data_IF_504613458984
#
_entry.id   IF_504613458984
#
_cell.length_a   1.000
_cell.length_b   1.000
_cell.length_c   1.000
_cell.angle_alpha   90.00
_cell.angle_beta   90.00
_cell.angle_gamma   90.00
#
_symmetry.space_group_name_H-M   'P 1'
#
loop_
_entity.id
_entity.type
_entity.pdbx_description
1 polymer ?
#
# COMPACT_ATOMS: atom_id res chain seq x y z
N UNK A 1 3.88 2.11 56.32
CA UNK A 1 5.06 2.31 55.44
C UNK A 1 5.06 1.72 53.96
N UNK A 2 4.42 2.93 53.07
CA UNK A 2 3.95 2.26 51.91
C UNK A 2 5.38 2.78 51.42
N UNK A 3 5.73 2.08 50.45
CA UNK A 3 7.17 2.65 49.44
C UNK A 3 6.25 2.49 47.94
N UNK A 4 6.20 3.82 47.97
CA UNK A 4 5.65 4.00 46.18
C UNK A 4 7.09 3.81 45.53
N UNK A 5 7.67 2.81 44.33
CA UNK A 5 8.30 2.18 43.38
C UNK A 5 8.32 3.34 42.39
N UNK A 6 8.23 4.45 42.49
CA UNK A 6 8.46 5.42 41.17
C UNK A 6 9.59 4.64 40.23
N UNK A 7 8.59 4.28 39.10
CA UNK A 7 8.74 3.61 37.95
C UNK A 7 9.59 4.72 36.93
N UNK A 8 10.62 4.91 36.43
CA UNK A 8 11.45 6.10 35.74
C UNK A 8 11.67 4.83 34.69
N UNK A 9 10.52 5.70 33.55
CA UNK A 9 10.49 5.08 32.39
C UNK A 9 11.95 5.21 31.72
N UNK A 10 12.30 4.61 30.70
CA UNK A 10 13.56 5.02 30.26
C UNK A 10 13.86 5.95 29.25
N UNK A 11 14.81 6.72 29.17
CA UNK A 11 14.91 7.63 28.11
C UNK A 11 14.56 7.02 27.36
N UNK A 12 14.17 8.23 26.11
CA UNK A 12 13.62 7.59 24.69
C UNK A 12 14.84 8.12 23.96
N UNK A 13 15.22 6.79 23.06
CA UNK A 13 16.57 7.02 21.68
C UNK A 13 15.83 8.48 21.10
N UNK A 14 17.28 9.17 20.51
CA UNK A 14 16.89 9.76 19.69
C UNK A 14 16.30 9.29 18.32
N UNK A 15 15.98 7.93 17.85
CA UNK A 15 14.73 7.58 16.54
C UNK A 15 13.34 7.74 17.51
N UNK A 16 13.14 7.29 18.61
CA UNK A 16 12.35 7.49 19.23
C UNK A 16 11.94 9.16 18.77
N UNK A 17 12.64 9.73 19.07
CA UNK A 17 11.98 11.46 19.42
C UNK A 17 12.15 11.95 17.95
N UNK A 18 12.59 11.31 16.79
CA UNK A 18 12.40 11.69 15.24
C UNK A 18 11.08 11.23 15.35
N UNK A 19 10.68 10.14 15.43
CA UNK A 19 9.27 9.15 15.07
C UNK A 19 8.17 9.72 15.68
N UNK A 20 8.25 10.46 17.12
CA UNK A 20 7.42 11.53 17.31
C UNK A 20 7.04 12.76 16.82
N UNK A 21 7.93 13.06 16.18
CA UNK A 21 7.68 14.39 15.67
C UNK A 21 7.12 14.32 14.30
N UNK A 22 7.53 13.23 13.68
CA UNK A 22 6.82 12.96 12.35
C UNK A 22 5.46 12.07 12.31
N UNK A 23 5.38 11.56 13.09
CA UNK A 23 3.59 11.39 13.88
C UNK A 23 2.68 12.80 14.27
N UNK A 24 3.41 13.20 15.11
CA UNK A 24 3.03 15.04 15.80
C UNK A 24 2.71 15.54 14.20
N UNK A 25 3.92 15.73 13.14
CA UNK A 25 3.69 16.45 11.85
C UNK A 25 2.23 15.74 11.01
N UNK A 26 2.29 14.59 10.89
CA UNK A 26 1.32 13.75 10.11
C UNK A 26 -0.12 14.52 10.67
N UNK A 27 -0.01 14.19 11.88
CA UNK A 27 -1.48 14.50 12.77
C UNK A 27 -1.88 16.23 12.62
N UNK A 28 -0.96 16.87 12.57
CA UNK A 28 -1.44 18.33 12.31
C UNK A 28 -1.38 18.17 10.87
N UNK A 29 -1.04 18.65 9.90
CA UNK A 29 -0.81 18.69 8.70
C UNK A 29 -2.04 17.84 8.07
N UNK A 30 -3.11 16.49 8.67
CA UNK A 30 -4.32 16.45 8.55
C UNK A 30 -5.43 17.20 8.87
N UNK A 31 -4.94 17.76 10.59
CA UNK A 31 -6.03 18.91 10.84
C UNK A 31 -6.58 20.17 9.96
N UNK A 32 -5.09 19.88 8.84
CA UNK A 32 -5.80 21.66 7.92
C UNK A 32 -5.93 21.04 6.70
N UNK A 33 -6.43 19.69 6.74
CA UNK A 33 -7.15 19.20 5.50
C UNK A 33 -6.10 18.96 4.62
N UNK A 34 -4.75 18.26 5.08
CA UNK A 34 -3.63 17.31 3.93
C UNK A 34 -2.87 18.43 4.05
N UNK A 35 -1.63 17.72 3.43
CA UNK A 35 -0.16 18.32 2.48
C UNK A 35 -0.33 19.24 1.77
N UNK A 36 -1.56 18.96 0.88
CA UNK A 36 -1.98 20.63 -0.10
C UNK A 36 -2.16 22.07 0.72
N UNK A 37 -3.01 21.83 1.92
CA UNK A 37 -2.97 23.16 2.48
C UNK A 37 -1.04 23.40 3.18
N UNK A 38 -0.42 22.42 3.33
CA UNK A 38 0.71 23.05 4.05
C UNK A 38 1.68 23.42 3.20
N UNK A 39 1.87 23.02 1.70
CA UNK A 39 2.74 22.69 0.71
C UNK A 39 1.96 24.47 0.25
N UNK A 40 1.30 24.60 0.38
CA UNK A 40 0.84 26.08 -0.55
C UNK A 40 1.68 27.20 0.24
N UNK A 41 2.06 27.00 2.04
CA UNK A 41 3.31 27.62 2.20
C UNK A 41 4.58 27.75 1.90
N UNK A 42 4.97 27.20 0.64
CA UNK A 42 5.86 27.06 0.18
C UNK A 42 5.96 27.28 -1.58
N UNK A 43 6.18 28.74 -1.92
CA UNK A 43 5.94 29.16 -3.11
C UNK A 43 6.85 28.22 -4.18
N UNK A 44 7.73 27.93 -3.89
CA UNK A 44 8.45 26.63 -4.79
C UNK A 44 7.43 25.70 -5.23
N UNK A 45 6.71 25.12 -4.55
CA UNK A 45 5.59 24.32 -4.78
C UNK A 45 4.04 24.71 -6.09
N UNK A 46 4.13 25.75 -5.92
CA UNK A 46 2.81 26.58 -6.23
C UNK A 46 2.27 25.91 -7.39
N UNK A 47 3.62 26.07 -8.52
CA UNK A 47 3.04 25.99 -9.58
C UNK A 47 2.48 24.34 -10.02
N UNK A 48 3.51 23.42 -9.18
CA UNK A 48 3.55 22.09 -9.23
C UNK A 48 1.78 21.94 -8.86
N UNK A 49 1.51 22.74 -7.47
CA UNK A 49 0.09 22.10 -6.96
C UNK A 49 -0.88 22.56 -7.88
N UNK A 50 -1.17 23.58 -8.43
CA UNK A 50 -2.20 24.30 -9.45
C UNK A 50 -1.81 23.24 -10.85
N UNK A 51 -0.76 22.77 -11.38
CA UNK A 51 -0.84 22.25 -12.65
C UNK A 51 -0.93 20.45 -12.12
N UNK A 52 -0.50 20.02 -10.63
CA UNK A 52 -1.13 18.55 -10.19
C UNK A 52 -2.12 17.89 -11.75
N UNK A 53 -1.70 16.53 -12.22
CA UNK A 53 -0.46 15.52 -12.41
C UNK A 53 0.22 16.09 -13.36
N UNK A 54 0.09 17.53 -13.50
CA UNK A 54 1.19 17.49 -15.34
C UNK A 54 3.02 17.90 -14.37
N UNK A 55 3.59 17.43 -14.89
CA UNK A 55 5.23 18.26 -14.98
C UNK A 55 5.20 19.41 -14.87
N UNK A 56 5.99 19.90 -14.42
CA UNK A 56 6.51 21.31 -13.89
C UNK A 56 8.03 21.24 -13.91
N UNK A 57 8.66 22.84 -14.00
CA UNK A 57 9.78 22.59 -13.83
C UNK A 57 10.42 21.95 -12.59
N UNK A 58 11.52 21.99 -12.11
CA UNK A 58 11.69 21.59 -10.42
C UNK A 58 11.73 22.44 -9.69
N UNK A 59 10.89 22.20 -8.55
CA UNK A 59 10.28 23.47 -7.25
C UNK A 59 11.81 23.45 -6.18
N UNK A 60 13.41 22.34 -6.60
CA UNK A 60 14.23 22.93 -5.70
C UNK A 60 15.45 24.05 -6.71
N UNK A 61 15.17 23.98 -7.99
CA UNK A 61 16.36 24.15 -8.65
C UNK A 61 15.69 25.69 -9.64
N UNK A 62 14.59 25.58 -9.59
CA UNK A 62 13.98 26.04 -10.55
C UNK A 62 14.23 25.92 -12.58
N UNK A 63 14.71 24.74 -12.59
CA UNK A 63 15.44 24.62 -13.77
C UNK A 63 14.57 23.50 -14.32
N UNK A 64 14.44 23.35 -15.92
CA UNK A 64 14.06 22.13 -16.12
C UNK A 64 12.48 22.51 -17.05
N UNK A 65 11.41 22.00 -17.77
CA UNK A 65 10.23 22.52 -17.99
C UNK A 65 9.66 21.28 -17.46
N UNK A 66 9.65 20.24 -17.12
CA UNK A 66 9.33 19.01 -17.08
C UNK A 66 9.93 17.64 -15.92
N UNK A 67 10.86 18.64 -15.15
CA UNK A 67 11.20 17.74 -14.29
C UNK A 67 10.59 16.77 -12.86
N UNK A 68 9.15 18.05 -12.51
CA UNK A 68 8.75 17.55 -11.04
C UNK A 68 7.25 17.08 -11.63
N UNK A 69 6.72 16.74 -10.77
CA UNK A 69 5.46 16.37 -10.79
C UNK A 69 4.77 15.68 -9.49
N UNK A 70 3.70 15.61 -8.85
CA UNK A 70 2.57 15.35 -7.87
C UNK A 70 1.91 14.14 -8.89
N UNK A 71 1.92 13.06 -8.29
CA UNK A 71 1.28 11.80 -8.66
C UNK A 71 -0.51 11.89 -9.27
N UNK A 72 -1.07 12.69 -7.68
CA UNK A 72 -2.69 13.08 -7.98
C UNK A 72 -2.67 14.55 -7.65
N UNK A 73 -3.84 15.38 -7.77
CA UNK A 73 -4.38 16.07 -7.39
C UNK A 73 -4.92 16.46 -5.83
N UNK A 74 -4.94 15.19 -5.54
CA UNK A 74 -5.58 15.49 -3.74
C UNK A 74 -4.29 15.38 -3.05
N UNK A 75 -3.51 15.32 -2.90
CA UNK A 75 -2.32 15.22 -2.10
C UNK A 75 -2.37 14.84 -0.93
N UNK A 76 -3.16 14.07 -0.81
CA UNK A 76 -3.25 12.86 0.89
C UNK A 76 -2.51 12.27 0.89
N UNK A 77 -1.83 11.60 0.51
CA UNK A 77 -0.13 11.05 0.15
C UNK A 77 0.55 11.44 -0.68
N UNK A 78 1.49 12.71 -0.50
CA UNK A 78 2.44 13.52 -0.99
C UNK A 78 3.31 12.23 -1.83
N UNK A 79 2.65 11.65 -2.69
CA UNK A 79 4.03 11.17 -4.16
C UNK A 79 4.15 12.04 -5.42
N UNK A 80 5.15 12.39 -4.72
CA UNK A 80 6.02 13.74 -6.10
C UNK A 80 6.78 12.44 -6.71
N UNK A 81 7.24 12.71 -8.12
CA UNK A 81 7.92 12.17 -8.79
C UNK A 81 9.08 13.30 -9.77
N UNK A 82 10.53 13.28 -9.69
CA UNK A 82 11.16 13.91 -9.84
C UNK A 82 12.45 13.51 -11.29
N UNK A 83 12.96 13.79 -12.04
CA UNK A 83 13.33 13.14 -12.85
C UNK A 83 14.63 12.89 -12.60
N UNK A 84 15.09 13.37 -12.20
CA UNK A 84 16.56 13.23 -11.81
C UNK A 84 16.90 12.73 -10.18
N UNK A 85 15.33 11.73 -9.41
CA UNK A 85 16.08 11.19 -8.07
C UNK A 85 15.16 9.60 -8.86
N UNK A 86 15.60 9.06 -7.92
CA UNK A 86 14.87 7.57 -7.74
C UNK A 86 13.33 7.99 -7.41
N UNK A 87 12.71 6.59 -8.17
CA UNK A 87 11.35 6.59 -7.57
C UNK A 87 11.13 6.39 -6.00
N UNK A 88 10.09 6.96 -5.53
CA UNK A 88 9.75 7.09 -4.01
C UNK A 88 10.87 7.54 -3.40
N UNK A 89 11.75 8.52 -3.70
CA UNK A 89 12.56 9.75 -3.09
C UNK A 89 11.74 10.14 -2.25
N UNK A 90 10.59 11.30 -2.70
CA UNK A 90 9.49 11.82 -2.45
C UNK A 90 8.11 11.27 -2.35
N UNK A 91 7.87 10.53 -0.95
CA UNK A 91 6.90 9.83 -0.31
C UNK A 91 6.19 10.95 0.15
N UNK A 92 6.47 11.74 1.10
CA UNK A 92 5.45 12.60 1.51
C UNK A 92 5.82 14.10 1.64
N UNK A 93 5.19 15.07 2.43
CA UNK A 93 5.58 16.29 2.30
C UNK A 93 6.51 16.91 3.69
N UNK A 94 7.63 15.95 3.99
CA UNK A 94 8.53 16.46 4.61
C UNK A 94 9.57 16.04 4.26
N UNK A 95 9.83 15.01 3.39
CA UNK A 95 11.00 14.56 1.98
C UNK A 95 10.86 15.57 1.46
N UNK A 96 10.08 15.76 0.79
CA UNK A 96 10.41 17.45 -0.12
C UNK A 96 10.52 18.47 0.52
N UNK A 97 10.18 19.20 2.27
CA UNK A 97 10.98 20.00 2.54
C UNK A 97 12.08 19.73 2.71
N UNK A 98 12.69 18.60 3.11
CA UNK A 98 14.26 18.55 3.80
C UNK A 98 14.88 19.15 2.60
N UNK A 99 14.26 18.06 1.03
CA UNK A 99 15.31 18.57 -0.27
C UNK A 99 15.13 20.13 -0.54
N UNK A 100 13.89 20.66 -0.38
CA UNK A 100 14.12 22.12 -0.61
C UNK A 100 14.98 22.72 -0.12
N UNK A 101 14.91 22.75 1.44
CA UNK A 101 15.58 23.62 2.58
C UNK A 101 16.96 22.52 2.49
N UNK A 102 17.70 21.58 1.68
CA UNK A 102 18.82 21.07 2.45
C UNK A 102 18.92 20.58 3.81
N UNK A 103 18.07 20.18 3.60
CA UNK A 103 18.31 19.89 5.91
C UNK A 103 17.65 18.54 5.87
N UNK A 104 18.29 17.54 7.09
CA UNK A 104 17.93 16.95 7.61
C UNK A 104 16.27 16.35 7.68
N UNK A 105 15.61 15.07 7.56
CA UNK A 105 13.94 15.26 7.39
C UNK A 105 13.25 15.39 9.24
N UNK A 106 14.57 15.39 9.96
CA UNK A 106 14.00 15.62 11.46
C UNK A 106 14.60 17.26 12.16
N UNK A 107 14.85 17.55 10.81
CA UNK A 107 14.83 19.24 11.02
C UNK A 107 13.56 20.28 10.32
N UNK A 108 13.35 19.08 9.29
CA UNK A 108 12.15 19.63 8.17
C UNK A 108 10.80 19.83 9.23
N UNK A 109 10.67 18.56 9.57
CA UNK A 109 9.18 17.91 10.41
C UNK A 109 9.50 19.23 11.50
N UNK A 110 10.65 19.54 12.68
CA UNK A 110 10.58 20.81 13.32
C UNK A 110 10.17 21.64 12.75
N UNK A 111 10.40 22.33 11.79
CA UNK A 111 10.30 23.33 11.25
C UNK A 111 8.82 23.77 10.69
N UNK A 112 8.37 22.67 9.81
CA UNK A 112 6.52 22.61 10.01
C UNK A 112 6.00 22.77 10.85
N UNK A 113 6.11 21.98 12.20
CA UNK A 113 5.92 22.41 13.47
C UNK A 113 5.77 23.71 13.70
N UNK A 114 6.77 24.00 13.74
CA UNK A 114 7.09 25.71 14.13
C UNK A 114 6.08 26.91 13.21
N UNK A 115 6.13 26.28 11.93
CA UNK A 115 5.24 27.40 11.19
C UNK A 115 3.72 26.52 11.57
N UNK A 116 3.67 25.61 11.56
CA UNK A 116 2.20 25.62 12.19
C UNK A 116 1.50 25.92 13.17
N UNK A 117 3.07 26.58 14.16
CA UNK A 117 2.41 27.45 15.50
C UNK A 117 3.08 26.43 17.13
N UNK A 118 3.17 25.45 16.58
CA UNK A 118 3.55 24.07 17.48
C UNK A 118 4.56 24.31 17.99
N UNK A 119 4.95 24.23 19.74
CA UNK A 119 6.26 24.88 19.94
C UNK A 119 7.08 23.38 20.23
N UNK A 120 8.31 23.76 20.12
CA UNK A 120 9.28 22.73 19.77
C UNK A 120 9.62 21.49 20.60
N UNK A 121 9.48 22.42 22.03
CA UNK A 121 9.44 21.63 23.66
C UNK A 121 8.27 20.84 23.94
N UNK A 122 7.30 21.26 23.03
CA UNK A 122 6.03 20.45 23.94
C UNK A 122 5.79 18.69 23.39
N UNK A 123 5.98 18.09 24.91
CA UNK A 123 5.33 16.63 25.18
C UNK A 123 4.32 16.56 24.47
N UNK A 124 4.20 15.70 23.65
CA UNK A 124 2.74 14.79 23.35
C UNK A 124 1.80 14.93 24.40
N UNK A 125 0.66 15.79 24.28
CA UNK A 125 -0.09 15.35 25.30
C UNK A 125 -1.38 14.28 25.02
N UNK A 126 -2.63 14.03 25.89
CA UNK A 126 -3.21 12.83 25.44
C UNK A 126 -4.11 13.21 24.20
N UNK A 127 -4.77 14.47 24.41
CA UNK A 127 -4.89 15.32 22.97
C UNK A 127 -4.41 14.81 21.79
N UNK A 128 -2.87 15.08 21.94
CA UNK A 128 -2.12 14.74 20.55
C UNK A 128 -1.97 13.55 20.26
N UNK A 129 -1.81 12.46 21.36
CA UNK A 129 -2.13 10.80 21.72
C UNK A 129 -3.41 10.58 20.77
N UNK A 130 -4.77 10.52 21.08
CA UNK A 130 -6.06 10.89 20.86
C UNK A 130 -6.21 11.16 19.03
N UNK A 131 -5.70 12.53 19.18
CA UNK A 131 -5.25 12.96 17.63
C UNK A 131 -4.99 11.71 16.56
N UNK A 132 -3.57 11.24 17.27
CA UNK A 132 -2.82 10.30 16.21
C UNK A 132 -3.30 9.38 16.32
N UNK A 133 -3.95 8.33 17.10
CA UNK A 133 -4.94 7.56 17.14
C UNK A 133 -6.19 7.59 16.11
N UNK A 134 -6.74 8.61 16.21
CA UNK A 134 -7.96 9.14 15.24
C UNK A 134 -7.45 9.21 13.97
N UNK A 135 -5.84 10.06 13.77
CA UNK A 135 -5.42 9.88 12.56
C UNK A 135 -5.16 8.73 11.90
N UNK A 136 -4.67 7.55 12.88
CA UNK A 136 -4.55 6.23 12.36
C UNK A 136 -5.84 5.46 12.19
N UNK A 137 -7.02 5.72 12.81
CA UNK A 137 -8.35 5.27 12.50
C UNK A 137 -9.19 6.15 11.54
N UNK A 138 -8.83 7.62 11.04
CA UNK A 138 -9.61 8.26 10.34
C UNK A 138 -8.41 7.12 8.63
N UNK A 139 -6.76 7.70 8.65
CA UNK A 139 -6.47 6.97 7.38
C UNK A 139 -6.56 5.69 7.51
N UNK A 140 -7.07 4.98 8.33
CA UNK A 140 -8.01 3.89 7.94
C UNK A 140 -9.49 3.58 7.54
N UNK A 141 -9.88 5.11 7.32
CA UNK A 141 -11.50 5.33 7.02
C UNK A 141 -10.99 5.28 5.50
N UNK A 142 -11.13 4.69 4.62
CA UNK A 142 -11.19 4.89 3.22
C UNK A 142 -12.36 5.86 2.63
N UNK A 143 -12.05 7.34 3.38
CA UNK A 143 -13.37 7.93 3.39
C UNK A 143 -12.97 8.58 2.47
N UNK A 144 -14.11 8.88 1.34
CA UNK A 144 -14.08 9.86 0.29
C UNK A 144 -13.91 9.50 -1.09
N UNK A 145 -13.46 8.01 -1.47
CA UNK A 145 -14.19 7.91 -2.88
C UNK A 145 -15.75 8.24 -3.09
N UNK A 146 -16.11 9.04 -3.77
CA UNK A 146 -17.61 9.63 -3.71
C UNK A 146 -18.08 8.51 -3.93
N UNK A 147 -19.54 7.89 -3.62
CA UNK A 147 -20.16 6.70 -3.89
C UNK A 147 -19.94 6.42 -5.70
N UNK A 148 -20.12 7.48 -6.15
CA UNK A 148 -20.33 7.47 -7.70
C UNK A 148 -18.55 6.47 -8.44
N UNK A 149 -17.75 7.06 -7.62
CA UNK A 149 -15.91 6.55 -7.68
C UNK A 149 -16.48 4.57 -7.30
N UNK A 150 -16.87 4.97 -5.74
CA UNK A 150 -17.15 3.26 -5.20
C UNK A 150 -17.54 2.43 -6.15
N UNK A 151 -18.85 2.79 -6.47
CA UNK A 151 -19.47 2.11 -8.16
C UNK A 151 -18.87 1.46 -8.84
N UNK A 152 -18.50 2.40 -9.79
CA UNK A 152 -17.30 2.84 -10.69
C UNK A 152 -16.40 1.50 -10.44
N UNK A 153 -15.74 1.76 -9.45
CA UNK A 153 -14.73 0.94 -9.00
C UNK A 153 -14.88 -0.66 -8.60
N UNK A 154 -16.31 -0.92 -8.26
CA UNK A 154 -17.42 -2.52 -7.98
C UNK A 154 -17.19 -2.64 -9.57
N UNK A 155 -18.01 -2.09 -10.33
CA UNK A 155 -18.46 -2.50 -11.71
C UNK A 155 -17.61 -3.01 -12.11
N UNK A 156 -15.85 -2.42 -11.94
CA UNK A 156 -14.96 -2.68 -12.80
C UNK A 156 -14.21 -4.12 -12.25
N UNK A 157 -14.88 -4.56 -11.45
CA UNK A 157 -14.19 -5.61 -9.88
C UNK A 157 -15.00 -6.73 -10.69
N UNK A 158 -16.54 -6.91 -10.73
CA UNK A 158 -17.57 -7.82 -11.18
C UNK A 158 -17.39 -7.51 -12.59
N UNK A 159 -16.89 -7.13 -13.58
CA UNK A 159 -16.74 -6.94 -14.91
C UNK A 159 -15.58 -7.99 -15.21
N UNK A 160 -14.42 -8.23 -14.15
CA UNK A 160 -13.28 -8.80 -14.46
C UNK A 160 -13.57 -10.67 -13.54
N UNK A 161 -14.20 -10.28 -12.60
CA UNK A 161 -15.20 -11.42 -11.87
C UNK A 161 -16.27 -12.30 -13.15
N UNK A 162 -16.77 -11.82 -13.54
CA UNK A 162 -17.78 -12.48 -14.94
C UNK A 162 -16.96 -13.41 -16.00
N UNK A 163 -15.45 -12.91 -16.15
CA UNK A 163 -14.61 -13.22 -17.36
C UNK A 163 -13.78 -14.27 -16.63
N UNK A 164 -14.02 -14.72 -15.21
CA UNK A 164 -12.53 -15.31 -14.43
C UNK A 164 -13.22 -16.74 -14.17
N UNK A 165 -12.53 -17.80 -14.33
CA UNK A 165 -13.46 -18.85 -14.33
C UNK A 165 -12.64 -19.59 -12.72
N UNK A 166 -12.93 -20.62 -12.68
CA UNK A 166 -12.07 -21.47 -11.78
C UNK A 166 -10.73 -22.13 -12.18
N UNK A 167 -9.55 -21.84 -11.07
CA UNK A 167 -8.42 -22.60 -12.43
C UNK A 167 -8.76 -24.54 -12.05
N UNK A 168 -9.06 -24.89 -13.26
CA UNK A 168 -8.73 -26.38 -13.51
C UNK A 168 -6.79 -26.39 -13.83
N UNK A 169 -6.72 -28.04 -13.69
CA UNK A 169 -5.56 -28.59 -13.71
C UNK A 169 -4.83 -28.86 -14.89
N UNK A 170 -5.73 -27.83 -16.26
CA UNK A 170 -5.75 -28.17 -17.57
C UNK A 170 -5.01 -27.11 -17.74
N UNK A 171 -5.67 -25.50 -16.75
CA UNK A 171 -5.65 -24.17 -17.04
C UNK A 171 -4.20 -23.86 -17.50
N UNK A 172 -3.40 -22.56 -17.87
CA UNK A 172 -2.57 -22.43 -17.79
C UNK A 172 -2.20 -21.55 -16.63
N UNK A 173 -2.94 -20.73 -15.81
CA UNK A 173 -2.30 -20.83 -14.38
C UNK A 173 -2.13 -22.25 -13.88
N UNK A 174 -2.65 -23.09 -14.02
CA UNK A 174 -2.17 -24.72 -13.23
C UNK A 174 -0.67 -24.64 -13.40
N UNK A 175 -0.41 -24.79 -15.41
CA UNK A 175 1.00 -24.68 -15.62
C UNK A 175 1.98 -24.17 -15.07
N UNK A 176 1.75 -22.46 -15.32
CA UNK A 176 2.23 -21.71 -14.45
C UNK A 176 2.94 -22.16 -12.89
N UNK A 177 1.76 -22.45 -12.24
CA UNK A 177 2.02 -22.69 -11.10
C UNK A 177 2.97 -24.12 -10.61
N UNK A 178 2.77 -25.18 -11.83
CA UNK A 178 3.49 -26.74 -11.79
C UNK A 178 4.69 -26.17 -12.27
N UNK A 179 5.10 -25.14 -13.07
CA UNK A 179 6.55 -24.46 -13.47
C UNK A 179 7.30 -24.23 -12.14
N UNK A 180 6.45 -23.63 -11.18
CA UNK A 180 7.16 -22.77 -9.57
C UNK A 180 7.10 -24.20 -9.10
N UNK A 181 6.90 -25.30 -9.37
CA UNK A 181 7.29 -26.61 -8.00
C UNK A 181 5.93 -27.23 -7.36
N UNK A 182 4.92 -25.84 -7.47
CA UNK A 182 3.43 -26.17 -6.53
C UNK A 182 2.92 -27.18 -8.00
N UNK A 183 2.54 -28.59 -7.34
CA UNK A 183 2.07 -29.72 -7.64
C UNK A 183 0.95 -30.40 -6.99
N UNK A 184 1.28 -30.63 -6.23
CA UNK A 184 -0.11 -31.20 -4.91
C UNK A 184 -1.11 -30.56 -4.82
N UNK A 185 -1.03 -29.26 -4.52
CA UNK A 185 -2.03 -28.23 -4.32
C UNK A 185 -2.53 -27.85 -5.67
N UNK A 186 -2.46 -28.23 -7.08
CA UNK A 186 -2.76 -28.31 -7.79
C UNK A 186 -4.89 -28.96 -8.23
N UNK A 187 -4.56 -29.66 -7.15
CA UNK A 187 -6.03 -30.37 -7.06
C UNK A 187 -6.71 -29.79 -5.94
N UNK A 188 -6.25 -29.30 -5.49
CA UNK A 188 -6.98 -27.96 -4.04
C UNK A 188 -6.39 -26.44 -4.38
N UNK A 189 -6.74 -26.38 -5.37
CA UNK A 189 -6.58 -24.87 -5.69
C UNK A 189 -7.73 -23.91 -4.89
N UNK A 190 -7.11 -23.04 -4.15
CA UNK A 190 -8.21 -21.73 -3.50
C UNK A 190 -9.41 -21.27 -4.13
N UNK A 191 -9.94 -21.21 -4.04
CA UNK A 191 -11.67 -20.43 -4.55
C UNK A 191 -11.20 -18.85 -5.07
N UNK A 192 -9.77 -18.52 -4.30
CA UNK A 192 -9.71 -16.87 -4.20
C UNK A 192 -8.87 -17.11 -5.20
N UNK A 193 -8.46 -17.58 -6.05
CA UNK A 193 -7.76 -17.84 -6.95
C UNK A 193 -8.79 -18.45 -8.10
N UNK A 194 -8.44 -17.05 -9.77
CA UNK A 194 -9.47 -17.87 -10.82
C UNK A 194 -8.32 -17.26 -12.17
N UNK A 195 -8.63 -17.70 -13.22
CA UNK A 195 -8.16 -17.61 -14.54
C UNK A 195 -8.88 -17.11 -15.45
N UNK A 196 -8.17 -15.95 -16.13
CA UNK A 196 -8.79 -15.39 -16.78
C UNK A 196 -8.18 -15.13 -18.02
N UNK A 197 -8.49 -15.80 -19.17
CA UNK A 197 -8.02 -15.98 -20.64
C UNK A 197 -7.61 -14.85 -21.16
N UNK A 198 -8.19 -13.96 -21.33
CA UNK A 198 -7.65 -12.59 -22.14
C UNK A 198 -7.97 -11.00 -20.93
N UNK A 199 -7.03 -10.90 -20.82
CA UNK A 199 -7.38 -9.56 -19.80
C UNK A 199 -6.96 -8.79 -19.91
N UNK A 200 -6.93 -7.37 -20.16
CA UNK A 200 -5.96 -6.24 -20.45
C UNK A 200 -5.15 -5.88 -19.38
N UNK A 201 -3.86 -5.89 -20.43
CA UNK A 201 -2.86 -4.86 -19.63
C UNK A 201 -2.82 -3.76 -20.22
N UNK A 202 -2.37 -2.67 -19.44
CA UNK A 202 -2.28 -1.05 -19.95
C UNK A 202 -0.86 -0.84 -20.01
N UNK A 203 0.17 -0.47 -20.44
CA UNK A 203 1.48 -0.34 -20.01
C UNK A 203 1.67 1.82 -19.60
N UNK A 204 0.28 2.34 -19.92
CA UNK A 204 0.78 3.83 -19.60
C UNK A 204 0.08 4.15 -20.88
N UNK A 205 0.79 5.76 -20.95
CA UNK A 205 -0.29 6.88 -21.64
C UNK A 205 0.19 6.32 -23.66
N UNK A 206 1.33 6.04 -23.87
CA UNK A 206 2.04 5.92 -25.03
C UNK A 206 2.47 5.25 -25.41
N UNK A 207 1.78 3.84 -24.66
CA UNK A 207 2.13 2.42 -25.32
C UNK A 207 0.74 1.77 -25.67
N UNK A 208 0.38 0.89 -26.63
CA UNK A 208 -0.54 -0.11 -27.14
C UNK A 208 -1.00 -1.06 -25.49
N UNK A 209 -2.18 -1.00 -25.76
CA UNK A 209 -2.51 -2.51 -24.25
C UNK A 209 -2.49 -3.68 -25.31
N UNK A 210 -1.92 -4.54 -24.61
CA UNK A 210 -2.18 -6.14 -24.55
C UNK A 210 -3.06 -6.87 -24.35
N UNK A 211 -3.28 -7.82 -24.41
CA UNK A 211 -4.01 -8.80 -23.44
C UNK A 211 -3.14 -10.19 -23.46
N UNK A 212 -3.35 -10.34 -22.29
CA UNK A 212 -2.66 -11.49 -21.59
C UNK A 212 -3.13 -12.90 -20.83
N UNK A 213 -3.33 -14.03 -20.88
CA UNK A 213 -3.67 -15.00 -20.02
C UNK A 213 -3.19 -14.61 -18.52
N UNK A 214 -4.00 -14.45 -17.64
CA UNK A 214 -3.92 -14.00 -16.49
C UNK A 214 -4.65 -14.74 -14.97
N UNK A 215 -3.36 -14.99 -13.96
CA UNK A 215 -3.92 -15.34 -12.90
C UNK A 215 -4.53 -14.34 -12.14
N UNK A 216 -6.24 -14.73 -11.53
CA UNK A 216 -6.90 -13.41 -10.69
C UNK A 216 -6.54 -14.09 -9.38
N UNK A 217 -6.29 -12.78 -8.09
CA UNK A 217 -6.71 -13.20 -6.60
C UNK A 217 -7.49 -12.08 -6.25
N UNK A 218 -8.47 -13.23 -5.40
CA UNK A 218 -9.02 -11.87 -4.62
C UNK A 218 -8.25 -11.24 -3.11
N UNK A 219 -7.62 -10.24 -3.36
CA UNK A 219 -7.42 -9.41 -1.81
C UNK A 219 -8.87 -8.92 -1.22
N UNK A 220 -8.95 -9.44 0.14
CA UNK A 220 -9.72 -9.25 1.01
C UNK A 220 -9.00 -8.06 2.32
N UNK A 221 -10.11 -7.40 2.34
CA UNK A 221 -9.67 -6.24 3.52
C UNK A 221 -9.69 -7.27 5.11
N UNK A 222 -8.90 -6.79 6.17
CA UNK A 222 -9.02 -7.24 7.47
C UNK A 222 -10.41 -7.46 7.65
N UNK A 223 -11.60 -7.23 7.53
CA UNK A 223 -12.90 -8.14 7.93
C UNK A 223 -13.17 -9.27 6.77
N UNK A 224 -12.27 -9.82 5.96
CA UNK A 224 -12.51 -10.75 4.92
C UNK A 224 -13.82 -10.31 3.76
N UNK A 225 -13.87 -8.76 3.33
CA UNK A 225 -14.75 -8.08 2.59
C UNK A 225 -13.20 -7.76 0.90
N UNK A 226 -14.44 -8.64 0.23
CA UNK A 226 -13.68 -8.41 -1.11
C UNK A 226 -13.05 -7.21 -1.79
N UNK A 227 -12.29 -6.64 -1.06
CA UNK A 227 -11.40 -5.47 -1.61
C UNK A 227 -10.66 -4.84 -2.67
N UNK A 228 -10.43 -5.69 -3.75
CA UNK A 228 -9.92 -5.45 -4.50
C UNK A 228 -9.01 -6.71 -5.56
N UNK A 229 -8.95 -7.13 -6.59
CA UNK A 229 -8.26 -8.37 -7.41
C UNK A 229 -6.70 -7.41 -8.23
N UNK A 230 -5.89 -8.69 -7.27
CA UNK A 230 -4.35 -9.05 -7.52
C UNK A 230 -4.47 -9.78 -9.31
N UNK A 231 -3.95 -9.42 -10.08
CA UNK A 231 -3.35 -9.89 -11.57
C UNK A 231 -2.20 -10.12 -11.44
N UNK A 232 -2.02 -11.27 -11.98
CA UNK A 232 -0.55 -11.98 -12.55
C UNK A 232 -0.50 -11.90 -14.26
N UNK A 233 -0.57 -11.44 -14.80
CA UNK A 233 -0.50 -11.38 -16.32
C UNK A 233 0.85 -12.95 -16.63
N UNK A 234 0.68 -13.73 -17.61
CA UNK A 234 1.09 -14.93 -17.65
C UNK A 234 1.64 -14.78 -19.35
N UNK A 235 2.49 -15.10 -20.00
CA UNK A 235 2.46 -16.05 -21.25
C UNK A 235 1.72 -16.64 -22.08
N UNK A 236 1.28 -16.49 -22.93
CA UNK A 236 0.34 -17.41 -23.82
C UNK A 236 0.64 -18.73 -23.59
N UNK A 237 1.56 -19.44 -23.44
CA UNK A 237 2.08 -20.78 -23.18
C UNK A 237 1.84 -20.94 -21.48
N UNK A 238 1.66 -19.86 -20.97
CA UNK A 238 1.29 -20.32 -19.28
C UNK A 238 2.70 -20.60 -18.57
N UNK A 239 3.55 -20.55 -19.12
CA UNK A 239 4.83 -21.05 -18.55
C UNK A 239 5.56 -20.07 -17.68
N UNK A 240 5.77 -18.76 -17.89
CA UNK A 240 5.87 -17.63 -16.91
C UNK A 240 5.75 -16.25 -16.94
N UNK A 241 5.52 -15.54 -16.28
CA UNK A 241 5.25 -14.11 -15.84
C UNK A 241 5.11 -13.58 -17.53
N UNK A 242 4.19 -12.79 -18.09
CA UNK A 242 3.93 -12.05 -19.11
C UNK A 242 5.42 -10.74 -19.19
N UNK A 243 6.25 -10.71 -20.50
CA UNK A 243 7.42 -10.37 -21.11
C UNK A 243 6.76 -9.00 -20.86
N UNK A 244 6.34 -8.21 -19.95
CA UNK A 244 5.59 -6.82 -20.03
C UNK A 244 6.16 -6.12 -18.41
N UNK A 245 6.56 -4.92 -18.35
CA UNK A 245 7.36 -3.62 -17.46
C UNK A 245 6.45 -4.09 -15.81
N UNK A 246 5.51 -4.29 -15.80
CA UNK A 246 5.07 -5.06 -14.46
C UNK A 246 3.88 -5.82 -14.73
N UNK A 247 4.36 -7.65 -14.98
CA UNK A 247 3.47 -8.46 -14.77
C UNK A 247 2.69 -8.64 -13.72
N UNK A 248 2.20 -8.31 -12.69
CA UNK A 248 1.80 -8.12 -11.53
C UNK A 248 1.73 -6.84 -10.91
N UNK A 249 0.15 -6.50 -10.80
CA UNK A 249 -1.02 -4.98 -10.66
C UNK A 249 -2.15 -5.56 -10.03
N UNK A 250 -2.39 -4.25 -9.28
CA UNK A 250 -3.71 -4.45 -8.47
C UNK A 250 -4.60 -3.60 -9.35
N UNK A 251 -5.61 -3.77 -8.96
CA UNK A 251 -6.59 -2.77 -9.22
C UNK A 251 -7.04 -1.78 -8.23
N UNK A 252 -7.66 -0.95 -8.38
CA UNK A 252 -8.08 0.03 -7.78
C UNK A 252 -9.05 -0.54 -6.20
N UNK A 253 -8.81 -0.01 -5.29
CA UNK A 253 -9.54 -0.99 -3.97
C UNK A 253 -11.12 -0.43 -3.85
N UNK A 254 -11.74 -1.04 -3.36
CA UNK A 254 -13.43 -0.69 -3.42
C UNK A 254 -13.37 -0.13 -1.50
N UNK A 255 -12.28 -0.89 -1.05
CA UNK A 255 -12.08 -0.79 0.67
C UNK A 255 -10.46 -0.30 0.81
N UNK A 256 -10.57 -0.26 2.08
CA UNK A 256 -9.27 -0.03 2.49
C UNK A 256 -8.40 -1.39 2.98
N UNK A 257 -7.00 -1.31 2.09
CA UNK A 257 -5.98 -2.07 1.77
C UNK A 257 -5.38 -2.80 3.01
N UNK A 258 -5.11 -1.85 3.82
CA UNK A 258 -4.28 -1.77 5.20
C UNK A 258 -5.02 -3.18 6.19
N UNK A 259 -3.90 -3.67 6.62
CA UNK A 259 -4.68 -5.25 7.34
C UNK A 259 -5.05 -6.23 6.86
N UNK A 260 -5.54 -6.05 5.75
CA UNK A 260 -5.91 -7.21 4.09
C UNK A 260 -4.66 -7.87 4.07
N UNK A 261 -5.44 -9.01 3.11
CA UNK A 261 -4.30 -9.88 2.52
C UNK A 261 -5.23 -10.80 1.45
N UNK A 262 -4.63 -11.55 0.58
CA UNK A 262 -5.19 -12.70 -0.42
C UNK A 262 -5.45 -13.73 0.79
N UNK A 263 -6.18 -13.82 1.26
CA UNK A 263 -6.81 -14.99 2.06
C UNK A 263 -6.89 -16.54 1.33
N UNK A 264 -6.15 -17.38 0.99
CA UNK A 264 -5.33 -17.95 -0.25
C UNK A 264 -6.28 -19.55 0.72
N UNK A 265 -6.68 -20.25 2.01
CA UNK A 265 -6.92 -20.93 2.59
C UNK A 265 -7.52 -20.48 4.10
N UNK A 266 -8.17 -21.30 4.30
CA UNK A 266 -9.11 -21.16 5.86
C UNK A 266 -7.81 -21.35 7.25
N UNK A 267 -7.37 -21.09 8.14
CA UNK A 267 -6.61 -21.20 8.89
C UNK A 267 -7.21 -22.58 9.82
N UNK A 268 -6.09 -23.21 10.45
CA UNK A 268 -6.47 -24.61 10.67
C UNK A 268 -5.73 -24.85 12.20
N UNK A 269 -6.47 -24.84 12.76
CA UNK A 269 -6.71 -25.55 14.25
C UNK A 269 -6.20 -27.14 14.58
N UNK A 270 -5.19 -26.95 15.41
CA UNK A 270 -4.84 -27.89 15.97
C UNK A 270 -4.90 -28.40 17.13
N UNK A 271 -5.62 -29.31 17.65
CA UNK A 271 -6.10 -29.90 18.61
C UNK A 271 -4.86 -30.53 20.12
N UNK A 272 -4.13 -30.56 19.45
CA UNK A 272 -2.79 -30.96 20.18
C UNK A 272 -2.01 -30.12 20.80
N UNK A 273 -1.85 -28.32 20.46
CA UNK A 273 -1.42 -27.74 20.73
C UNK A 273 -2.58 -26.55 21.31
N UNK A 274 -4.01 -26.87 21.06
CA UNK A 274 -4.80 -25.98 21.23
C UNK A 274 -4.75 -24.02 20.43
N UNK A 275 -4.09 -24.63 19.20
CA UNK A 275 -3.89 -23.60 18.43
C UNK A 275 -3.79 -23.07 17.37
N UNK A 276 -4.35 -21.74 16.89
CA UNK A 276 -4.81 -21.72 15.42
C UNK A 276 -2.90 -21.25 14.60
N UNK A 277 -3.04 -22.28 13.67
CA UNK A 277 -2.29 -22.28 12.29
C UNK A 277 -2.16 -21.60 11.39
N UNK A 278 -1.70 -20.08 10.69
CA UNK A 278 -1.54 -19.28 9.68
C UNK A 278 -0.19 -18.98 9.71
N UNK A 279 0.29 -19.58 8.21
CA UNK A 279 1.62 -18.99 7.62
C UNK A 279 1.13 -17.43 6.89
N UNK A 280 1.89 -16.46 6.88
CA UNK A 280 1.77 -15.51 5.71
C UNK A 280 3.31 -15.60 4.83
N UNK A 281 3.16 -14.61 3.84
CA UNK A 281 3.95 -14.66 2.67
C UNK A 281 3.72 -13.56 1.80
N UNK A 282 4.34 -12.63 1.28
CA UNK A 282 4.37 -11.88 0.44
C UNK A 282 4.03 -12.47 -0.68
N UNK A 283 3.93 -13.30 -1.72
CA UNK A 283 3.72 -13.50 -2.92
C UNK A 283 3.08 -14.28 -2.89
N UNK A 284 1.75 -14.56 -3.46
CA UNK A 284 0.93 -16.03 -4.39
C UNK A 284 1.39 -17.29 -4.08
N UNK A 285 3.03 -17.24 -4.64
CA UNK A 285 3.73 -18.37 -5.05
C UNK A 285 4.14 -18.66 -4.10
N UNK A 286 4.81 -17.70 -3.26
CA UNK A 286 5.25 -18.64 -1.77
C UNK A 286 4.41 -18.78 -0.85
N UNK A 287 3.43 -18.32 -0.73
CA UNK A 287 1.71 -19.12 0.08
C UNK A 287 1.66 -20.37 -0.10
N UNK A 288 1.56 -20.61 -1.67
CA UNK A 288 1.20 -21.85 -2.01
C UNK A 288 2.25 -22.81 -2.10
N UNK A 289 3.68 -22.18 -2.46
CA UNK A 289 4.80 -23.31 -1.78
C UNK A 289 5.22 -23.57 -0.66
N UNK A 290 4.75 -22.85 0.64
CA UNK A 290 4.62 -23.10 1.88
C UNK A 290 3.51 -24.11 2.05
N UNK A 291 2.25 -23.89 2.05
CA UNK A 291 1.38 -24.65 2.22
C UNK A 291 1.71 -26.27 0.92
N UNK A 292 2.21 -26.00 0.35
CA UNK A 292 2.78 -27.01 -0.79
C UNK A 292 3.37 -28.30 0.05
N UNK A 293 4.75 -27.28 1.24
CA UNK A 293 5.22 -28.11 1.85
C UNK A 293 5.24 -28.39 3.17
N UNK A 294 4.40 -28.01 3.48
CA UNK A 294 4.44 -28.02 5.22
C UNK A 294 2.73 -28.22 5.22
N UNK A 295 1.96 -28.19 4.17
CA UNK A 295 0.50 -28.13 4.30
C UNK A 295 0.24 -27.67 5.61
N UNK A 296 0.46 -26.38 6.34
CA UNK A 296 -0.08 -24.94 6.26
C UNK A 296 -0.50 -24.35 5.91
N UNK A 297 -1.43 -23.68 6.40
CA UNK A 297 -2.42 -23.03 5.13
C UNK A 297 -1.18 -21.62 5.64
N UNK A 298 -1.11 -20.95 4.22
CA UNK A 298 -0.98 -19.22 4.00
C UNK A 298 -1.44 -18.83 3.28
N UNK A 299 -1.45 -17.05 3.84
CA UNK A 299 -2.04 -16.12 3.12
C UNK A 299 -0.84 -15.45 2.20
N UNK A 300 -1.62 -14.83 0.94
CA UNK A 300 -0.45 -13.72 0.37
C UNK A 300 -0.36 -12.62 0.73
N UNK A 301 0.80 -11.35 1.44
CA UNK A 301 0.16 -10.12 1.67
C UNK A 301 -0.09 -9.08 0.53
N UNK A 302 0.75 -9.27 -0.43
CA UNK A 302 0.90 -8.78 -2.12
C UNK A 302 2.34 -7.51 -1.95
N UNK A 303 2.87 -7.39 -0.73
CA UNK A 303 4.40 -6.79 -0.31
C UNK A 303 4.33 -7.11 0.99
N UNK A 304 5.82 -6.23 1.39
CA UNK A 304 6.54 -6.74 3.05
C UNK A 304 5.36 -5.90 3.81
N UNK A 305 5.58 -4.51 3.13
CA UNK A 305 4.51 -3.70 3.77
C UNK A 305 3.32 -4.13 4.33
N UNK A 306 2.58 -4.44 3.04
CA UNK A 306 1.11 -5.24 3.86
C UNK A 306 1.05 -6.40 4.46
N UNK A 307 2.43 -6.97 4.42
CA UNK A 307 2.58 -7.81 5.86
C UNK A 307 2.68 -7.74 6.98
N UNK A 308 3.76 -6.42 7.29
CA UNK A 308 3.89 -5.91 8.20
C UNK A 308 2.62 -5.06 8.87
N UNK A 309 1.80 -4.45 8.12
CA UNK A 309 0.46 -4.49 8.21
C UNK A 309 -0.64 -5.23 8.97
N UNK A 310 -0.58 -6.86 8.48
CA UNK A 310 -1.84 -7.53 8.29
C UNK A 310 -2.25 -7.35 9.55
N UNK A 311 -3.41 -7.30 9.93
CA UNK A 311 -4.19 -8.09 10.71
C UNK A 311 -5.20 -9.26 10.42
N UNK A 312 -5.19 -10.61 11.23
CA UNK A 312 -5.56 -11.38 11.30
C UNK A 312 -6.82 -11.46 11.75
N UNK A 313 -8.47 -11.90 11.38
CA UNK A 313 -9.37 -11.75 11.79
C UNK A 313 -9.90 -12.42 12.95
N UNK A 314 -10.70 -12.02 13.89
CA UNK A 314 -11.20 -12.77 14.92
C UNK A 314 -11.56 -14.52 14.95
#
# INVERSE_FOLDING_TARGET
>A
MSHSTNYNSPAKTPMQYAQETFDLVKSHVQQLGGWRNVLTYYPEFQEALEKAPRSVKCPFTGSGKTKFRFKDRTLESVHAIHEDYPHNTFIDGIDLIAELKSISKTQAAKNILEMLGVSKDRKLTEADRVNIVLYDKKAQSFSDIGEEERLSRINKLEAVYKYTKFVTPDSLVARYLSGRGIKRMLTKIPASLGFNAKMRYWPGSNKPASFHPTMVAIFNDKFGRNCTIHKTHLTDDGLKKADVENPKLMMKPVYQMNGGSMQLFKPTYCDETKSWFLGVSEGIENALSVTEATSIPCWASSSSTFMEMLEIPE
#
